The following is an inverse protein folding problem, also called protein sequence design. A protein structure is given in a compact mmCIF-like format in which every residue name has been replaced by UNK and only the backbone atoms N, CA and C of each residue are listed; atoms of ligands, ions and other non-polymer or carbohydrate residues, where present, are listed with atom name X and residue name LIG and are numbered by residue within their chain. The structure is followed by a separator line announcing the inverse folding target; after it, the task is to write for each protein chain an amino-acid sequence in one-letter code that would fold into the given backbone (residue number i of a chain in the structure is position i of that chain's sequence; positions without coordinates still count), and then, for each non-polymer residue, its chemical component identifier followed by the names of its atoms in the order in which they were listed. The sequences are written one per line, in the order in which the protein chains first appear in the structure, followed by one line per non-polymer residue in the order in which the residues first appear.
data_IF_504890048493
#
_entry.id   IF_504890048493
#
_cell.length_a   1.000
_cell.length_b   1.000
_cell.length_c   1.000
_cell.angle_alpha   90.00
_cell.angle_beta   90.00
_cell.angle_gamma   90.00
#
_symmetry.space_group_name_H-M   'P 1'
#
loop_
_entity.id
_entity.type
_entity.pdbx_description
1 polymer ?
#
# COMPACT_ATOMS: atom_id res chain seq x y z
N UNK A 1 5.12 1.42 33.52
CA UNK A 1 4.87 1.95 31.84
C UNK A 1 5.84 2.08 30.93
N UNK A 2 5.28 1.15 29.64
CA UNK A 2 6.44 1.20 28.44
C UNK A 2 6.50 2.09 27.21
N UNK A 3 7.48 2.09 26.48
CA UNK A 3 7.47 2.77 25.17
C UNK A 3 8.19 2.26 24.25
N UNK A 4 7.18 1.94 23.19
CA UNK A 4 7.49 0.90 21.99
C UNK A 4 7.58 2.24 20.96
N UNK A 5 9.01 1.98 20.37
CA UNK A 5 9.29 2.85 19.10
C UNK A 5 9.83 2.19 17.96
N UNK A 6 9.86 2.25 16.77
CA UNK A 6 10.61 1.94 15.90
C UNK A 6 12.54 1.71 16.14
N UNK A 7 12.61 2.57 16.65
CA UNK A 7 14.47 2.02 16.61
C UNK A 7 14.76 1.53 18.23
N UNK A 8 13.78 0.37 18.81
CA UNK A 8 13.93 -0.32 19.70
C UNK A 8 14.46 -1.75 19.59
N UNK A 9 15.34 -2.36 20.21
CA UNK A 9 15.69 -3.83 19.27
C UNK A 9 14.10 -4.67 20.44
N UNK A 10 14.49 -5.86 19.69
CA UNK A 10 13.56 -6.99 19.80
C UNK A 10 13.81 -6.96 21.45
N UNK A 11 14.73 -7.06 22.72
CA UNK A 11 14.42 -7.09 23.77
C UNK A 11 14.09 -5.95 24.61
N UNK A 12 14.42 -4.77 23.95
CA UNK A 12 14.01 -3.62 24.46
C UNK A 12 12.21 -3.38 24.37
N UNK A 13 11.89 -4.00 23.05
CA UNK A 13 10.12 -4.01 22.74
C UNK A 13 9.53 -4.69 23.34
N UNK A 14 10.27 -6.11 24.07
CA UNK A 14 9.50 -7.18 24.70
C UNK A 14 9.33 -6.61 26.23
N UNK A 15 10.39 -5.70 27.17
CA UNK A 15 10.53 -4.53 28.07
C UNK A 15 9.76 -4.07 28.12
N UNK A 16 9.02 -3.21 27.03
CA UNK A 16 8.22 -1.97 26.84
C UNK A 16 6.68 -2.59 26.82
N UNK A 17 6.30 -4.23 26.80
CA UNK A 17 5.22 -4.44 26.44
C UNK A 17 4.93 -5.71 27.43
N UNK A 18 6.24 -5.75 28.52
CA UNK A 18 5.76 -6.42 29.53
C UNK A 18 4.93 -5.53 31.07
N UNK A 19 5.49 -4.27 30.78
CA UNK A 19 5.09 -3.02 31.39
C UNK A 19 3.47 -3.14 31.40
N UNK A 20 2.37 -2.64 32.59
CA UNK A 20 1.19 -2.97 33.04
C UNK A 20 0.57 -1.86 31.94
N UNK A 21 1.27 -0.75 31.29
CA UNK A 21 0.75 0.08 30.32
C UNK A 21 1.60 0.53 29.37
N UNK A 22 1.68 0.42 28.26
CA UNK A 22 2.04 0.57 27.15
C UNK A 22 1.90 1.77 26.13
N UNK A 23 2.39 2.27 25.69
CA UNK A 23 2.66 3.87 24.61
C UNK A 23 3.39 3.06 23.51
N UNK A 24 2.48 3.03 22.52
CA UNK A 24 3.09 2.74 21.09
C UNK A 24 2.50 3.47 20.01
N UNK A 25 3.05 3.80 19.04
CA UNK A 25 1.87 3.94 17.26
C UNK A 25 1.36 2.66 16.81
N UNK A 26 0.14 2.84 16.38
CA UNK A 26 -0.42 2.14 15.50
C UNK A 26 0.59 1.13 14.57
N UNK A 27 1.14 1.81 13.97
CA UNK A 27 2.06 1.06 13.16
C UNK A 27 3.06 0.51 14.18
N UNK A 28 3.91 0.17 14.67
CA UNK A 28 4.89 0.05 15.70
C UNK A 28 4.03 -1.36 16.31
N UNK A 29 2.39 -0.82 16.75
CA UNK A 29 1.86 -2.44 17.36
C UNK A 29 1.47 -3.07 15.77
N UNK A 30 1.14 -2.78 15.31
CA UNK A 30 0.25 -3.62 13.67
C UNK A 30 2.24 -4.45 13.18
N UNK A 31 3.13 -4.08 13.45
CA UNK A 31 4.30 -4.27 12.74
C UNK A 31 5.02 -5.27 13.38
N UNK A 32 4.71 -5.05 15.29
CA UNK A 32 5.05 -6.23 16.35
C UNK A 32 4.36 -7.67 16.03
N UNK A 33 2.83 -7.20 15.70
CA UNK A 33 1.69 -8.33 15.54
C UNK A 33 2.44 -9.04 14.15
N UNK A 34 2.31 -8.17 13.12
CA UNK A 34 3.03 -9.05 11.88
C UNK A 34 4.50 -9.76 12.42
N UNK A 35 5.20 -9.12 12.80
CA UNK A 35 6.48 -9.74 13.08
C UNK A 35 6.50 -11.00 14.32
N UNK A 36 5.75 -11.15 15.48
CA UNK A 36 5.35 -12.03 16.30
C UNK A 36 4.75 -13.29 15.59
N UNK A 37 4.22 -13.29 14.35
CA UNK A 37 3.21 -14.27 13.33
C UNK A 37 4.64 -14.84 12.29
N UNK A 38 5.84 -14.10 12.43
CA UNK A 38 6.65 -15.02 11.63
C UNK A 38 8.03 -15.62 12.69
N UNK A 39 7.88 -15.03 13.52
CA UNK A 39 9.11 -15.90 14.46
C UNK A 39 8.85 -17.63 14.19
N UNK A 40 10.27 -17.76 14.70
CA UNK A 40 10.40 -19.63 15.04
C UNK A 40 10.34 -19.80 16.20
N UNK A 41 10.25 -19.39 16.98
CA UNK A 41 10.19 -19.72 18.44
C UNK A 41 9.23 -18.86 19.16
N UNK A 42 8.38 -19.10 20.09
CA UNK A 42 7.53 -18.78 20.83
C UNK A 42 7.82 -17.39 21.45
N UNK A 43 9.46 -17.45 22.13
CA UNK A 43 10.11 -16.89 23.13
C UNK A 43 10.66 -15.80 22.35
N UNK A 44 10.84 -15.71 21.08
CA UNK A 44 11.11 -14.59 20.07
C UNK A 44 9.88 -13.37 19.83
N UNK A 45 8.42 -13.54 20.63
CA UNK A 45 7.27 -12.77 20.51
C UNK A 45 7.50 -11.67 21.47
N UNK A 46 7.33 -10.13 20.70
CA UNK A 46 7.60 -9.23 21.64
C UNK A 46 6.26 -8.99 22.33
N UNK A 47 5.01 -9.20 21.57
CA UNK A 47 3.74 -9.11 22.40
C UNK A 47 3.13 -9.45 23.29
N UNK A 48 2.37 -9.34 24.19
CA UNK A 48 1.40 -10.18 24.88
C UNK A 48 0.47 -9.88 24.35
N UNK A 49 -1.02 -11.45 24.79
CA UNK A 49 -2.11 -10.96 24.43
C UNK A 49 -3.04 -9.59 24.43
N UNK A 50 -3.79 -9.21 23.04
CA UNK A 50 -4.49 -7.98 23.01
C UNK A 50 -5.27 -7.89 23.60
N UNK A 51 -5.35 -7.30 25.22
CA UNK A 51 -6.06 -7.45 26.25
C UNK A 51 -7.21 -6.14 25.88
N UNK A 52 -5.98 -4.63 25.93
CA UNK A 52 -7.27 -3.49 25.82
C UNK A 52 -6.23 -2.22 25.07
N UNK A 53 -7.05 -1.52 24.45
CA UNK A 53 -6.45 -0.53 23.53
C UNK A 53 -7.29 0.83 23.59
N UNK A 54 -6.80 2.28 24.22
CA UNK A 54 -6.82 2.97 24.43
C UNK A 54 -6.58 4.09 22.81
N UNK A 55 -7.23 4.53 22.16
CA UNK A 55 -6.79 5.17 20.64
C UNK A 55 -6.71 6.42 21.00
N UNK A 56 -5.72 7.72 21.05
CA UNK A 56 -5.99 9.07 21.05
C UNK A 56 -5.76 9.28 19.50
N UNK A 57 -6.60 10.46 19.01
CA UNK A 57 -6.98 10.28 17.47
C UNK A 57 -7.69 9.60 17.30
N UNK A 58 -8.64 8.61 17.50
CA UNK A 58 -8.93 7.39 16.58
C UNK A 58 -9.76 7.43 14.83
N UNK A 59 -10.39 8.78 15.25
CA UNK A 59 -10.74 9.13 13.91
C UNK A 59 -9.28 8.20 12.46
N UNK A 60 -8.57 9.76 12.88
CA UNK A 60 -7.52 9.41 12.35
C UNK A 60 -6.45 8.03 12.02
N UNK A 61 -6.55 7.38 13.30
CA UNK A 61 -6.37 6.03 12.72
C UNK A 61 -7.16 4.74 12.24
N UNK A 62 -8.25 5.01 13.14
CA UNK A 62 -9.23 4.06 12.79
C UNK A 62 -10.06 4.04 11.06
N UNK A 63 -10.69 4.88 10.74
CA UNK A 63 -10.94 5.51 9.57
C UNK A 63 -9.90 6.28 8.38
N UNK A 64 -9.05 7.01 8.81
CA UNK A 64 -8.07 7.95 7.43
C UNK A 64 -7.32 6.65 7.55
N UNK A 65 -6.60 6.24 8.02
CA UNK A 65 -5.55 5.47 7.91
C UNK A 65 -5.53 3.91 7.84
N UNK A 66 -6.52 3.48 8.13
CA UNK A 66 -7.51 1.83 7.79
C UNK A 66 -7.75 2.23 6.95
N UNK A 67 -6.91 3.12 5.40
CA UNK A 67 -7.27 2.34 3.95
C UNK A 67 -6.29 1.52 3.92
N UNK A 68 -5.30 1.69 4.40
CA UNK A 68 -3.67 1.12 3.42
C UNK A 68 -3.69 -0.04 4.59
N UNK A 69 -2.97 -1.29 3.94
CA UNK A 69 -2.78 -2.07 5.02
C UNK A 69 -1.16 -2.38 5.35
N UNK A 70 -1.02 -2.75 6.38
CA UNK A 70 0.45 -2.70 6.74
C UNK A 70 1.29 -4.38 6.16
N UNK A 71 2.01 -3.56 5.82
CA UNK A 71 2.67 -5.07 4.37
C UNK A 71 3.74 -4.88 5.52
N UNK A 72 5.03 -6.34 5.53
CA UNK A 72 6.10 -6.91 5.69
C UNK A 72 5.93 -7.44 4.19
N UNK A 73 7.05 -6.87 3.07
CA UNK A 73 7.91 -7.43 2.35
C UNK A 73 8.98 -7.97 1.93
N UNK A 74 9.33 -9.51 1.74
CA UNK A 74 10.22 -10.16 1.63
C UNK A 74 10.53 -10.02 0.53
N UNK A 75 12.26 -10.66 0.31
CA UNK A 75 12.65 -11.00 -1.23
C UNK A 75 11.95 -12.27 -1.61
N UNK A 76 11.69 -12.67 -2.88
CA UNK A 76 10.94 -13.27 -3.59
C UNK A 76 12.53 -14.68 -4.44
N UNK A 77 12.27 -15.33 -3.29
CA UNK A 77 13.24 -16.62 -3.39
C UNK A 77 13.47 -17.03 -5.09
N UNK A 78 14.88 -16.61 -5.63
CA UNK A 78 15.19 -17.29 -7.23
C UNK A 78 13.82 -17.56 -8.04
N UNK A 79 13.04 -16.12 -8.75
CA UNK A 79 11.98 -15.95 -9.53
C UNK A 79 13.05 -16.01 -10.58
N UNK A 80 14.03 -15.47 -10.39
CA UNK A 80 14.43 -15.03 -11.52
C UNK A 80 14.79 -16.18 -12.64
N UNK A 81 15.45 -17.49 -12.34
CA UNK A 81 15.63 -18.27 -13.02
C UNK A 81 14.16 -19.18 -13.32
N UNK A 82 13.20 -19.01 -12.90
CA UNK A 82 11.84 -18.92 -13.39
C UNK A 82 11.14 -18.50 -14.75
N UNK A 83 11.57 -17.66 -14.41
CA UNK A 83 11.14 -16.31 -15.59
C UNK A 83 12.22 -16.70 -16.57
N UNK A 84 13.49 -16.51 -16.47
CA UNK A 84 14.40 -17.10 -17.78
C UNK A 84 13.75 -18.25 -18.17
N UNK A 85 13.45 -19.54 -17.94
CA UNK A 85 12.71 -20.78 -18.37
C UNK A 85 11.70 -20.61 -18.84
N UNK A 86 10.82 -19.72 -18.25
CA UNK A 86 9.44 -19.69 -19.33
C UNK A 86 9.63 -18.83 -19.81
N UNK A 87 10.20 -17.88 -20.29
CA UNK A 87 10.60 -17.15 -21.47
C UNK A 87 11.29 -17.42 -22.61
N UNK A 88 12.18 -18.42 -21.83
CA UNK A 88 12.81 -19.65 -23.36
C UNK A 88 11.51 -21.02 -24.26
N UNK A 89 10.79 -21.25 -23.51
CA UNK A 89 9.27 -21.97 -23.44
C UNK A 89 8.89 -21.45 -24.52
N UNK A 90 8.53 -19.96 -23.77
CA UNK A 90 7.37 -19.21 -24.56
C UNK A 90 7.70 -19.08 -25.64
N UNK A 91 9.05 -18.37 -25.97
CA UNK A 91 9.50 -18.28 -27.21
C UNK A 91 9.14 -20.14 -28.41
N UNK A 92 9.17 -20.93 -27.78
CA UNK A 92 9.05 -22.05 -28.73
C UNK A 92 7.66 -22.16 -29.15
N UNK A 93 6.59 -21.75 -28.21
CA UNK A 93 5.49 -21.63 -28.98
C UNK A 93 4.77 -21.47 -29.95
N UNK A 94 3.90 -21.87 -30.73
CA UNK A 94 3.13 -21.44 -32.02
C UNK A 94 2.21 -20.31 -31.98
N UNK A 95 1.78 -19.53 -32.42
CA UNK A 95 0.71 -18.82 -31.85
C UNK A 95 -0.61 -18.95 -32.86
N UNK A 96 -0.62 -20.18 -33.99
CA UNK A 96 -2.04 -21.41 -34.33
C UNK A 96 -2.36 -21.93 -33.41
N UNK A 97 -1.36 -22.46 -32.33
CA UNK A 97 -1.67 -23.65 -32.04
C UNK A 97 -1.44 -24.18 -30.87
N UNK A 98 -0.51 -23.05 -29.89
CA UNK A 98 -0.34 -23.65 -28.91
C UNK A 98 -0.70 -22.28 -27.85
N UNK A 99 -1.38 -21.13 -28.11
CA UNK A 99 -2.32 -20.14 -27.31
C UNK A 99 -3.06 -19.71 -28.43
N UNK A 100 -3.99 -18.87 -27.49
CA UNK A 100 -5.16 -18.07 -27.98
C UNK A 100 -4.73 -16.88 -27.53
N UNK A 101 -4.94 -15.91 -28.38
CA UNK A 101 -5.46 -13.99 -28.22
C UNK A 101 -6.31 -13.55 -28.71
N UNK A 102 -7.08 -12.95 -27.68
CA UNK A 102 -8.13 -12.18 -27.74
C UNK A 102 -7.41 -10.47 -27.72
N UNK A 103 -7.66 -9.86 -28.69
CA UNK A 103 -6.86 -8.51 -28.75
C UNK A 103 -8.28 -7.34 -28.05
N UNK A 104 -9.45 -7.73 -28.07
CA UNK A 104 -10.33 -6.63 -27.06
C UNK A 104 -9.90 -6.83 -25.76
N UNK A 105 -9.46 -7.97 -25.07
CA UNK A 105 -9.15 -8.11 -23.54
C UNK A 105 -7.59 -7.98 -23.35
N UNK A 106 -6.83 -8.14 -24.79
CA UNK A 106 -5.47 -8.08 -24.59
C UNK A 106 -4.89 -9.20 -23.45
N UNK A 107 -6.10 -10.48 -23.89
CA UNK A 107 -6.01 -11.51 -23.01
C UNK A 107 -5.30 -12.77 -24.00
N UNK A 108 -4.08 -13.28 -23.15
CA UNK A 108 -3.56 -14.64 -23.78
C UNK A 108 -3.93 -16.03 -22.85
N UNK A 109 -4.10 -17.01 -23.49
CA UNK A 109 -4.58 -18.29 -23.27
C UNK A 109 -3.46 -19.64 -23.68
N UNK A 110 -2.92 -20.42 -22.88
CA UNK A 110 -2.68 -21.93 -23.52
C UNK A 110 -3.87 -22.28 -24.05
N UNK A 111 -3.72 -23.04 -25.11
CA UNK A 111 -4.58 -24.23 -25.67
C UNK A 111 -4.09 -25.38 -25.15
N UNK A 112 -4.84 -26.28 -25.58
CA UNK A 112 -4.77 -27.92 -24.46
C UNK A 112 -3.21 -28.50 -25.35
N UNK A 113 -3.03 -28.02 -26.38
CA UNK A 113 -1.60 -28.34 -26.95
C UNK A 113 -0.49 -27.56 -26.42
N UNK A 114 -0.76 -26.51 -26.32
CA UNK A 114 0.07 -25.70 -25.52
C UNK A 114 0.40 -26.11 -24.21
N UNK A 115 -0.46 -26.63 -23.56
CA UNK A 115 -0.38 -27.11 -22.43
C UNK A 115 0.13 -28.11 -22.33
N UNK A 116 -0.12 -29.19 -23.21
CA UNK A 116 0.48 -30.69 -23.12
C UNK A 116 2.17 -30.55 -23.70
N UNK A 117 2.20 -29.53 -24.14
CA UNK A 117 3.50 -28.46 -24.77
C UNK A 117 4.78 -28.44 -23.58
N UNK A 118 4.45 -27.86 -22.40
CA UNK A 118 4.56 -27.32 -21.47
C UNK A 118 4.56 -28.00 -20.54
N UNK A 119 3.89 -29.56 -20.18
CA UNK A 119 3.93 -30.52 -19.09
C UNK A 119 5.25 -31.24 -19.71
N UNK A 120 5.43 -31.79 -21.06
CA UNK A 120 6.86 -32.12 -21.81
C UNK A 120 7.71 -31.62 -22.16
N UNK A 121 7.61 -30.07 -22.12
CA UNK A 121 9.21 -29.45 -21.54
C UNK A 121 9.75 -29.21 -20.43
N UNK A 122 8.93 -29.08 -19.32
CA UNK A 122 9.03 -28.80 -17.80
C UNK A 122 8.77 -30.56 -17.09
N UNK A 123 8.83 -31.59 -17.89
CA UNK A 123 8.63 -32.99 -17.23
C UNK A 123 7.74 -32.99 -16.05
N UNK A 124 6.51 -32.27 -16.59
CA UNK A 124 5.51 -32.68 -15.23
C UNK A 124 4.19 -33.31 -15.69
N UNK A 125 3.53 -33.95 -15.14
CA UNK A 125 2.31 -34.86 -15.51
C UNK A 125 0.48 -33.80 -15.55
N UNK A 126 0.84 -32.64 -14.31
CA UNK A 126 -0.03 -31.87 -15.20
C UNK A 126 0.34 -30.20 -14.25
N UNK A 127 -0.14 -29.18 -15.36
CA UNK A 127 0.17 -27.82 -15.50
C UNK A 127 -0.61 -27.49 -14.15
N UNK A 128 -1.79 -27.61 -13.98
CA UNK A 128 -2.51 -27.15 -12.82
C UNK A 128 -2.50 -27.85 -11.73
N UNK A 129 -1.87 -28.77 -11.57
CA UNK A 129 -1.47 -29.14 -10.05
C UNK A 129 -1.30 -27.72 -9.06
N UNK A 130 -1.89 -28.03 -7.72
CA UNK A 130 -1.02 -27.09 -6.95
C UNK A 130 0.39 -27.14 -6.72
N UNK A 131 0.94 -28.05 -7.18
CA UNK A 131 2.28 -28.11 -6.69
C UNK A 131 2.86 -27.09 -7.86
N UNK A 132 2.39 -26.65 -9.37
CA UNK A 132 2.66 -25.99 -10.20
C UNK A 132 2.25 -24.53 -10.74
N UNK A 133 1.47 -24.19 -9.82
CA UNK A 133 0.77 -22.79 -10.14
C UNK A 133 1.75 -21.84 -9.91
N UNK A 134 2.92 -21.94 -9.07
CA UNK A 134 3.99 -20.71 -9.82
C UNK A 134 4.59 -21.02 -10.92
N UNK A 135 4.88 -21.99 -11.75
CA UNK A 135 5.32 -22.33 -13.03
C UNK A 135 4.04 -22.37 -14.21
N UNK A 136 3.14 -22.29 -14.12
CA UNK A 136 1.93 -22.13 -14.74
C UNK A 136 1.96 -20.55 -15.07
N UNK A 137 1.94 -19.60 -13.41
CA UNK A 137 1.70 -18.08 -13.73
C UNK A 137 3.07 -17.65 -14.15
N UNK A 138 4.26 -18.03 -14.20
CA UNK A 138 5.11 -17.58 -14.90
C UNK A 138 5.42 -17.59 -16.10
N UNK A 139 4.83 -18.48 -16.63
CA UNK A 139 4.08 -19.11 -18.62
C UNK A 139 3.26 -18.38 -19.03
N UNK A 140 2.28 -17.86 -18.14
CA UNK A 140 1.04 -16.97 -18.43
C UNK A 140 1.57 -15.40 -18.61
N UNK A 141 2.70 -15.22 -17.64
CA UNK A 141 3.02 -14.14 -17.25
C UNK A 141 3.79 -14.12 -18.39
N UNK A 142 4.84 -14.74 -19.06
CA UNK A 142 5.72 -14.70 -20.31
C UNK A 142 5.26 -14.42 -21.19
N UNK A 143 3.82 -15.45 -21.67
CA UNK A 143 2.90 -15.39 -22.96
C UNK A 143 2.48 -14.22 -23.15
N UNK A 144 1.58 -14.19 -22.00
CA UNK A 144 1.27 -12.16 -22.17
C UNK A 144 2.55 -11.31 -22.58
N UNK A 145 3.80 -11.30 -21.86
CA UNK A 145 4.71 -10.51 -22.29
C UNK A 145 4.94 -10.53 -23.62
N UNK A 146 5.12 -11.57 -24.15
CA UNK A 146 5.76 -11.76 -25.90
C UNK A 146 4.76 -11.27 -26.67
N UNK A 147 3.07 -11.57 -26.34
CA UNK A 147 2.02 -11.40 -26.89
C UNK A 147 1.15 -9.97 -27.10
N UNK A 148 1.24 -9.85 -26.44
CA UNK A 148 0.63 -8.74 -26.02
C UNK A 148 1.52 -7.56 -25.32
N UNK A 149 2.17 -7.12 -24.86
CA UNK A 149 3.27 -6.03 -24.65
C UNK A 149 4.28 -6.12 -25.42
N UNK A 150 3.98 -4.74 -26.43
CA UNK A 150 5.22 -4.42 -27.38
C UNK A 150 6.24 -3.22 -27.08
N UNK A 151 7.50 -3.56 -27.27
CA UNK A 151 8.29 -2.24 -27.02
C UNK A 151 8.25 -1.61 -27.81
N UNK A 152 8.59 0.13 -27.07
CA UNK A 152 7.84 1.46 -27.91
C UNK A 152 6.47 1.89 -27.84
N UNK A 153 5.63 0.62 -27.55
CA UNK A 153 4.21 1.16 -27.30
C UNK A 153 3.68 0.92 -26.03
N UNK A 154 4.22 -0.33 -25.25
CA UNK A 154 3.47 -0.65 -24.16
C UNK A 154 4.42 -0.05 -23.19
N UNK A 155 5.71 -0.41 -23.48
CA UNK A 155 7.01 0.16 -22.81
C UNK A 155 8.37 0.38 -23.50
N UNK A 156 8.85 0.93 -23.03
CA UNK A 156 10.14 1.13 -23.24
C UNK A 156 11.63 0.76 -22.69
N UNK A 157 12.89 -0.09 -23.08
CA UNK A 157 14.35 -0.02 -22.70
C UNK A 157 14.99 0.94 -22.80
N UNK A 158 15.16 1.32 -21.61
CA UNK A 158 16.12 2.57 -20.99
C UNK A 158 17.15 2.03 -20.22
N UNK A 159 18.55 2.01 -20.16
CA UNK A 159 19.78 2.83 -19.29
C UNK A 159 19.69 0.69 -18.76
N UNK A 160 19.29 -0.14 -19.57
CA UNK A 160 18.97 -1.55 -18.96
C UNK A 160 17.77 -1.72 -18.01
N UNK A 161 16.77 -0.85 -18.12
CA UNK A 161 15.64 -1.24 -17.27
C UNK A 161 13.95 -0.86 -18.20
N UNK A 162 13.23 -1.34 -17.61
CA UNK A 162 11.78 -1.44 -18.20
C UNK A 162 11.28 -0.12 -17.62
N UNK A 163 10.87 0.95 -18.61
CA UNK A 163 10.02 1.88 -18.35
C UNK A 163 8.81 1.82 -19.07
N UNK A 164 7.68 2.07 -18.48
CA UNK A 164 6.53 1.62 -19.07
C UNK A 164 5.95 3.43 -19.55
N UNK A 165 5.15 2.94 -20.47
CA UNK A 165 4.81 3.89 -21.56
C UNK A 165 2.92 4.59 -20.97
N UNK A 166 2.56 6.00 -20.88
CA UNK A 166 1.40 6.03 -20.73
C UNK A 166 0.75 5.82 -22.11
N UNK A 167 -0.33 5.02 -22.67
CA UNK A 167 -0.85 4.54 -24.08
C UNK A 167 -1.57 6.07 -24.07
N UNK A 168 -2.53 7.15 -23.72
CA UNK A 168 -2.51 7.87 -24.06
C UNK A 168 -1.65 9.26 -24.33
N UNK A 169 -0.79 9.64 -23.29
CA UNK A 169 0.25 10.78 -23.23
C UNK A 169 1.47 10.16 -23.76
N UNK A 170 2.13 9.22 -24.13
CA UNK A 170 3.50 8.64 -24.51
C UNK A 170 4.44 8.75 -23.50
N UNK A 171 4.18 9.63 -22.42
CA UNK A 171 4.97 10.03 -20.80
C UNK A 171 5.40 8.86 -20.84
N UNK A 172 6.80 8.70 -20.21
CA UNK A 172 7.47 7.79 -19.51
C UNK A 172 7.27 7.62 -18.17
N UNK A 173 6.63 6.15 -17.81
CA UNK A 173 6.08 6.36 -16.39
C UNK A 173 7.09 6.11 -15.49
N UNK A 174 8.32 6.53 -14.77
CA UNK A 174 9.86 6.56 -13.93
C UNK A 174 9.35 5.78 -12.78
N UNK A 175 9.56 4.98 -12.24
CA UNK A 175 8.95 4.56 -11.11
C UNK A 175 7.93 3.13 -11.12
N UNK A 176 7.34 3.32 -12.04
CA UNK A 176 6.32 2.24 -12.05
C UNK A 176 6.67 1.06 -12.61
N UNK A 177 5.83 -0.53 -11.62
CA UNK A 177 6.44 -1.39 -12.34
C UNK A 177 4.80 -2.22 -12.89
N UNK A 178 4.87 -3.07 -13.41
CA UNK A 178 3.47 -3.73 -13.91
C UNK A 178 3.59 -4.63 -12.77
N UNK A 179 2.38 -5.27 -12.30
CA UNK A 179 1.92 -6.44 -11.43
C UNK A 179 2.12 -7.40 -11.46
N UNK A 180 1.71 -8.65 -10.53
CA UNK A 180 1.56 -10.01 -10.78
C UNK A 180 2.95 -10.75 -11.23
N UNK A 181 4.31 -10.16 -11.52
CA UNK A 181 5.09 -10.87 -12.13
C UNK A 181 5.32 -10.76 -14.01
N UNK A 182 4.41 -9.66 -14.21
CA UNK A 182 4.23 -9.28 -15.76
C UNK A 182 6.07 -8.07 -16.03
N UNK A 183 6.38 -7.79 -14.81
CA UNK A 183 7.51 -6.77 -15.18
C UNK A 183 8.19 -7.69 -15.45
N UNK A 184 8.80 -8.45 -14.82
CA UNK A 184 10.34 -9.46 -14.34
C UNK A 184 10.05 -10.55 -15.94
N UNK A 185 8.65 -10.98 -16.27
CA UNK A 185 8.40 -11.24 -17.08
C UNK A 185 8.84 -10.31 -19.21
N UNK A 186 8.26 -9.26 -18.64
CA UNK A 186 9.00 -8.31 -19.72
C UNK A 186 10.52 -8.26 -19.78
N UNK A 187 11.61 -7.82 -18.32
CA UNK A 187 12.57 -7.99 -18.25
C UNK A 187 13.27 -9.39 -18.56
N UNK A 188 12.62 -10.31 -18.97
CA UNK A 188 13.02 -11.56 -19.37
C UNK A 188 13.45 -11.88 -20.60
N UNK A 189 11.92 -11.29 -21.17
CA UNK A 189 11.83 -10.74 -23.02
C UNK A 189 12.77 -10.19 -23.67
N UNK A 190 13.25 -9.19 -22.93
CA UNK A 190 13.76 -8.16 -23.52
C UNK A 190 15.64 -8.53 -23.08
N UNK A 191 15.68 -9.21 -21.86
CA UNK A 191 16.83 -9.94 -21.96
C UNK A 191 17.50 -9.22 -20.86
N UNK A 192 17.13 -8.13 -20.16
CA UNK A 192 17.34 -7.58 -19.22
C UNK A 192 17.54 -8.22 -17.63
N UNK A 193 18.25 -7.52 -16.82
CA UNK A 193 18.52 -7.72 -15.22
C UNK A 193 17.24 -8.27 -15.04
N UNK A 194 17.00 -9.27 -14.01
CA UNK A 194 14.77 -9.31 -13.35
C UNK A 194 15.67 -8.90 -12.27
N UNK A 195 15.10 -8.03 -11.54
CA UNK A 195 14.82 -7.58 -10.21
C UNK A 195 13.74 -7.84 -9.80
N UNK A 196 14.44 -8.51 -8.86
CA UNK A 196 13.67 -9.68 -7.76
C UNK A 196 12.84 -8.92 -6.91
N UNK A 197 11.49 -9.52 -7.33
CA UNK A 197 10.35 -9.34 -6.53
C UNK A 197 10.00 -8.89 -5.50
N UNK A 198 9.20 -8.05 -4.91
CA UNK A 198 9.27 -7.66 -3.74
C UNK A 198 7.73 -8.65 -3.41
N UNK A 199 7.86 -9.75 -2.33
CA UNK A 199 6.84 -10.58 -2.16
C UNK A 199 6.44 -10.25 -0.80
N UNK A 200 4.94 -9.68 -0.54
CA UNK A 200 4.34 -9.67 0.75
C UNK A 200 4.25 -11.31 1.43
N UNK A 201 4.92 -11.00 2.76
CA UNK A 201 5.01 -12.29 3.37
C UNK A 201 4.19 -11.87 4.33
N UNK A 202 3.39 -10.99 5.13
CA UNK A 202 2.76 -10.69 6.20
C UNK A 202 2.04 -9.51 5.61
N UNK A 203 0.28 -9.18 5.91
CA UNK A 203 -0.46 -8.28 5.67
C UNK A 203 -1.39 -8.48 6.77
N UNK A 204 -1.50 -6.99 7.74
CA UNK A 204 -2.97 -6.95 7.75
C UNK A 204 -3.50 -5.20 7.94
N UNK A 205 -4.76 -5.16 8.18
CA UNK A 205 -5.22 -3.86 7.73
C UNK A 205 -5.71 -3.58 9.48
N UNK A 206 -5.32 -1.97 9.55
CA UNK A 206 -5.72 -1.14 11.15
C UNK A 206 -7.01 -1.81 12.15
N UNK A 207 -7.94 -1.81 10.68
CA UNK A 207 -9.84 -2.48 11.10
C UNK A 207 -9.27 -3.37 11.51
N UNK A 208 -8.61 -4.22 10.76
CA UNK A 208 -8.45 -6.22 11.45
C UNK A 208 -7.47 -6.58 12.58
N UNK A 209 -6.46 -5.45 12.84
CA UNK A 209 -5.15 -5.61 13.69
C UNK A 209 -6.58 -5.34 15.03
N UNK A 210 -6.83 -3.73 14.87
CA UNK A 210 -7.75 -3.28 16.54
C UNK A 210 -8.89 -4.27 16.51
N UNK A 211 -9.54 -4.91 15.55
CA UNK A 211 -10.85 -5.84 16.20
C UNK A 211 -9.85 -6.78 16.94
N UNK A 212 -9.08 -7.30 17.22
CA UNK A 212 -8.37 -8.61 18.18
C UNK A 212 -8.31 -8.15 19.18
N UNK A 213 -8.18 -6.74 19.83
CA UNK A 213 -8.78 -6.76 21.27
C UNK A 213 -9.32 -7.12 22.15
N UNK A 214 -9.24 -7.35 23.07
CA UNK A 214 -10.76 -7.94 23.72
C UNK A 214 -11.63 -6.34 24.63
N UNK A 215 -11.04 -5.35 24.53
CA UNK A 215 -11.48 -4.19 24.68
C UNK A 215 -10.93 -2.97 23.86
N UNK A 216 -11.93 -2.31 23.47
CA UNK A 216 -11.29 -1.19 22.24
C UNK A 216 -12.32 0.42 22.93
N UNK A 217 -11.30 1.05 22.98
CA UNK A 217 -11.82 2.56 23.71
C UNK A 217 -11.02 3.95 22.69
N UNK A 218 -11.67 4.69 22.62
CA UNK A 218 -10.56 6.05 21.58
C UNK A 218 -11.36 6.58 21.87
N UNK A 219 -10.43 8.33 22.02
CA UNK A 219 -10.95 10.00 21.94
C UNK A 219 -10.27 10.78 20.80
N UNK A 220 -11.37 11.74 20.41
CA UNK A 220 -10.86 12.50 19.44
C UNK A 220 -11.81 13.45 19.66
N UNK A 221 -11.84 15.06 19.19
CA UNK A 221 -12.63 15.58 18.87
C UNK A 221 -13.69 15.90 17.56
N UNK A 222 -13.18 14.65 17.27
CA UNK A 222 -13.86 14.93 15.44
C UNK A 222 -15.06 13.62 15.26
N UNK A 223 -15.33 12.41 16.10
CA UNK A 223 -15.64 11.09 15.52
C UNK A 223 -17.17 11.21 15.31
N UNK A 224 -18.19 12.26 15.19
CA UNK A 224 -19.79 12.37 15.43
C UNK A 224 -20.31 12.08 14.35
N UNK A 225 -19.46 12.33 12.82
CA UNK A 225 -19.47 12.41 11.84
C UNK A 225 -19.59 11.44 11.40
N UNK A 226 -18.68 10.24 12.06
CA UNK A 226 -18.42 9.10 11.64
C UNK A 226 -18.79 7.62 12.70
N UNK A 227 -20.04 8.19 13.41
CA UNK A 227 -20.82 7.27 14.33
C UNK A 227 -20.83 5.97 13.86
N UNK A 228 -21.54 6.10 12.32
CA UNK A 228 -22.02 4.84 11.39
C UNK A 228 -21.00 3.77 11.64
N UNK A 229 -19.97 4.39 10.89
CA UNK A 229 -18.27 3.89 10.91
C UNK A 229 -18.21 3.03 12.02
N UNK A 230 -17.84 3.71 13.12
CA UNK A 230 -17.52 3.11 14.23
C UNK A 230 -17.70 2.18 14.99
N UNK A 231 -19.65 2.17 14.85
CA UNK A 231 -20.59 1.22 15.24
C UNK A 231 -20.61 0.39 14.32
N UNK A 232 -20.58 0.14 12.94
CA UNK A 232 -20.69 -1.20 12.11
C UNK A 232 -19.06 -1.83 11.94
N UNK A 233 -18.28 -0.65 11.81
CA UNK A 233 -16.76 -1.78 11.90
C UNK A 233 -16.42 -2.34 13.05
N UNK A 234 -16.60 -1.33 14.02
CA UNK A 234 -15.74 -1.50 15.62
C UNK A 234 -16.79 -1.75 16.84
N UNK A 235 -17.83 -2.00 16.88
CA UNK A 235 -19.36 -2.15 17.31
C UNK A 235 -18.91 -0.81 18.72
N UNK A 236 -18.65 0.34 18.26
CA UNK A 236 -18.09 1.64 19.28
C UNK A 236 -18.94 2.41 19.16
N UNK A 237 -19.67 3.54 20.27
CA UNK A 237 -20.56 4.20 20.70
C UNK A 237 -19.86 5.56 20.65
N UNK A 238 -20.54 6.85 19.79
CA UNK A 238 -19.50 8.18 19.93
C UNK A 238 -20.33 8.90 20.69
N UNK A 239 -19.82 8.90 22.02
CA UNK A 239 -20.41 9.41 23.33
C UNK A 239 -19.91 11.19 22.96
N UNK A 240 -20.72 11.93 22.94
CA UNK A 240 -19.69 13.63 22.78
C UNK A 240 -20.01 13.97 24.02
N UNK A 241 -19.13 14.60 24.38
CA UNK A 241 -18.80 14.44 26.26
C UNK A 241 -18.63 16.14 26.23
N UNK A 242 -20.16 16.52 27.11
CA UNK A 242 -19.77 17.93 27.08
C UNK A 242 -18.40 18.66 27.62
N UNK A 243 -18.45 20.23 26.70
CA UNK A 243 -16.98 21.35 27.17
C UNK A 243 -16.98 21.51 28.28
N UNK A 244 -15.90 21.48 29.27
CA UNK A 244 -15.72 22.12 30.37
C UNK A 244 -16.39 23.93 30.64
N UNK A 245 -16.13 24.52 29.45
CA UNK A 245 -16.89 25.61 29.13
C UNK A 245 -17.37 25.73 27.80
N UNK A 246 -18.61 26.88 28.17
CA UNK A 246 -18.99 26.99 26.90
C UNK A 246 -18.29 27.59 25.36
N UNK A 247 -18.85 27.16 24.26
CA UNK A 247 -17.81 27.21 22.98
C UNK A 247 -18.18 28.56 22.67
N UNK A 248 -17.07 30.19 22.33
CA UNK A 248 -17.21 31.36 22.34
C UNK A 248 -16.33 31.52 21.08
N UNK A 249 -16.22 30.47 20.40
CA UNK A 249 -15.16 30.96 19.06
C UNK A 249 -16.20 31.37 18.00
N UNK A 250 -16.30 31.95 17.21
CA UNK A 250 -17.00 32.69 15.84
C UNK A 250 -16.25 31.94 15.06
N UNK A 251 -17.19 30.71 14.77
CA UNK A 251 -17.21 30.19 13.04
C UNK A 251 -17.30 30.85 12.20
N UNK A 252 -17.10 31.31 10.86
CA UNK A 252 -17.65 32.34 10.01
C UNK A 252 -17.14 31.40 8.70
N UNK A 253 -18.56 31.78 7.73
CA UNK A 253 -18.59 30.80 6.63
C UNK A 253 -17.88 31.05 5.73
N UNK A 254 -17.62 30.00 4.95
CA UNK A 254 -16.82 29.96 3.67
C UNK A 254 -16.75 31.36 2.98
N UNK A 255 -15.50 31.79 2.20
CA UNK A 255 -15.39 32.78 1.79
C UNK A 255 -15.02 31.91 0.60
N UNK A 256 -15.53 32.13 -1.09
CA UNK A 256 -15.47 31.59 -2.21
C UNK A 256 -15.08 32.73 -2.66
N UNK A 257 -14.07 32.76 -4.16
CA UNK A 257 -13.05 33.11 -4.67
C UNK A 257 -13.53 32.54 -5.98
N UNK A 258 -13.60 33.62 -7.05
CA UNK A 258 -13.08 33.11 -8.59
C UNK A 258 -11.93 32.76 -8.97
N UNK A 259 -11.06 32.94 -8.45
CA UNK A 259 -9.28 32.23 -8.64
C UNK A 259 -8.81 31.90 -7.19
N UNK A 260 -7.67 30.93 -7.72
CA UNK A 260 -6.64 30.83 -6.49
C UNK A 260 -5.95 31.79 -5.96
N UNK A 261 -5.52 32.94 -7.24
CA UNK A 261 -4.84 33.79 -7.25
C UNK A 261 -5.10 34.70 -6.24
N UNK A 262 -6.80 34.87 -6.49
CA UNK A 262 -7.56 35.96 -5.77
C UNK A 262 -7.76 35.24 -4.40
N UNK A 263 -8.25 34.08 -4.22
CA UNK A 263 -8.27 33.35 -2.65
C UNK A 263 -6.67 33.88 -2.25
N UNK A 264 -6.02 33.84 -2.27
CA UNK A 264 -4.33 33.46 -1.65
C UNK A 264 -3.98 35.13 -1.20
N UNK A 265 -4.22 36.20 -2.38
CA UNK A 265 -4.31 37.60 -2.13
C UNK A 265 -5.06 37.98 -0.67
N UNK A 266 -6.19 37.52 -0.81
CA UNK A 266 -7.58 37.93 0.31
C UNK A 266 -6.93 37.33 1.66
N UNK A 267 -6.37 35.70 1.44
CA UNK A 267 -6.12 35.39 2.92
C UNK A 267 -4.38 36.11 3.18
N UNK A 268 -3.61 36.49 2.71
CA UNK A 268 -2.38 37.12 2.99
C UNK A 268 -2.73 38.51 3.71
N UNK A 269 -3.40 39.21 2.31
CA UNK A 269 -4.52 40.55 3.42
C UNK A 269 -4.87 40.11 4.77
N UNK A 270 -6.20 39.50 4.73
CA UNK A 270 -6.28 38.84 6.40
C UNK A 270 -5.51 38.85 7.24
N UNK A 271 -4.12 38.04 7.04
CA UNK A 271 -3.34 37.24 7.83
C UNK A 271 -2.29 38.94 8.15
N UNK A 272 -2.15 39.69 7.15
CA UNK A 272 -1.32 41.19 7.46
C UNK A 272 -1.91 42.13 8.34
N UNK A 273 -3.52 42.50 8.28
CA UNK A 273 -4.23 42.99 8.53
C UNK A 273 -4.40 42.40 10.63
N UNK A 274 -4.17 41.01 10.79
CA UNK A 274 -4.55 40.39 11.73
C UNK A 274 -2.99 40.55 12.98
N UNK A 275 -2.26 40.04 12.65
CA UNK A 275 -0.82 40.37 12.57
C UNK A 275 0.03 41.92 13.01
N UNK A 276 -0.70 42.60 12.17
CA UNK A 276 -0.56 44.24 13.03
C UNK A 276 -1.09 44.68 13.86
N UNK A 277 -2.34 43.69 14.14
CA UNK A 277 -3.05 43.80 15.47
C UNK A 277 -2.87 43.25 16.86
N UNK A 278 -1.95 42.37 16.46
CA UNK A 278 -1.04 41.47 17.43
C UNK A 278 -1.76 40.38 17.89
N UNK A 279 -2.84 39.73 16.90
CA UNK A 279 -3.58 38.31 16.79
C UNK A 279 -2.74 37.39 16.52
N UNK A 280 -2.59 36.27 17.60
CA UNK A 280 -2.09 34.87 16.95
C UNK A 280 -2.48 34.15 15.57
N UNK A 281 -2.42 33.63 14.19
CA UNK A 281 -2.86 33.23 13.44
C UNK A 281 -2.41 31.88 12.62
N UNK A 282 -2.91 30.82 12.78
CA UNK A 282 -2.95 29.48 12.32
C UNK A 282 -3.52 29.16 11.27
N UNK A 283 -2.62 28.69 9.86
CA UNK A 283 -3.01 28.86 8.49
C UNK A 283 -2.99 27.60 8.45
N UNK A 284 -4.10 26.93 8.17
CA UNK A 284 -4.14 25.22 7.59
C UNK A 284 -4.31 24.99 6.01
N UNK A 285 -3.20 24.68 5.25
CA UNK A 285 -3.35 24.24 4.22
C UNK A 285 -3.46 22.81 3.80
N UNK A 286 -3.78 22.16 2.76
CA UNK A 286 -4.32 20.85 2.68
C UNK A 286 -2.46 20.20 1.65
N UNK A 287 -1.59 21.01 0.83
CA UNK A 287 -0.24 20.73 0.45
C UNK A 287 0.62 21.55 0.78
N UNK A 288 1.61 20.83 0.61
CA UNK A 288 3.29 21.66 0.85
C UNK A 288 3.52 23.12 0.10
N UNK A 289 3.26 22.78 -1.29
CA UNK A 289 3.39 23.92 -2.60
C UNK A 289 2.39 25.14 -2.29
N UNK A 290 1.67 24.99 -1.58
CA UNK A 290 0.21 26.07 -1.12
C UNK A 290 0.94 26.69 0.33
N UNK A 291 1.19 26.11 1.04
CA UNK A 291 2.05 26.64 2.08
C UNK A 291 3.39 27.77 1.69
N UNK A 292 4.01 27.55 0.86
CA UNK A 292 5.18 27.95 0.43
C UNK A 292 4.58 28.91 -0.94
N UNK A 293 3.74 28.47 -1.45
CA UNK A 293 2.89 29.86 -1.55
C UNK A 293 2.82 31.50 -0.82
N UNK A 294 1.75 30.73 0.00
CA UNK A 294 1.12 31.82 0.88
C UNK A 294 2.63 32.16 2.02
N UNK A 295 3.50 31.68 2.40
CA UNK A 295 4.48 31.94 3.01
C UNK A 295 5.29 33.20 2.34
N UNK A 296 5.36 33.42 1.01
CA UNK A 296 6.36 33.62 -0.20
C UNK A 296 5.52 35.49 0.07
N UNK A 297 3.85 35.40 0.24
CA UNK A 297 2.98 36.54 -0.19
C UNK A 297 3.14 37.47 1.16
#
# INVERSE_FOLDING_TARGET
VGLNLNSLSKEEKRAAYEADITYSTNNELGFDYLRDNMVLYKEERVQRPLHYAVIDEVDSILVDEARTPLIISGQAGKSAQLYKQSNAFVRMLSAETDYTYEESTKGVTLTDAGVEKAEKAFGIDNLFDLTHVRLNHAINQSLKAHVSMHNDVDYVVQEGEIIIVDGFTGRLMKGRRYSDGLHQAIEAKEGVEIQNESMTMATITFQNYFRMYQKLSGMTGTAKTEEEEFRNIYNMNVVAIPTNKPIARDDRPDLIFASMEGKYKAVAADIAERHKAGQPVLVGTVAIETSEIISNL
#
